data_IF_164293352769
#
_entry.id   IF_164293352769
#
_cell.length_a   1.000
_cell.length_b   1.000
_cell.length_c   1.000
_cell.angle_alpha   90.00
_cell.angle_beta   90.00
_cell.angle_gamma   90.00
#
_symmetry.space_group_name_H-M   'P 1'
#
loop_
_entity.id
_entity.type
_entity.pdbx_description
1 polymer ?
#
# COMPACT_ATOMS: atom_id res chain seq x y z
N UNK A 1 12.69 -21.84 10.07
CA UNK A 1 12.19 -23.35 9.67
C UNK A 1 13.18 -24.17 8.55
N UNK A 2 13.77 -25.34 9.10
CA UNK A 2 14.21 -26.08 7.95
C UNK A 2 12.65 -27.30 7.26
N UNK A 3 12.72 -26.44 5.94
CA UNK A 3 11.52 -27.46 5.38
C UNK A 3 12.72 -28.71 4.36
N UNK A 4 11.82 -30.11 4.72
CA UNK A 4 12.71 -30.88 4.43
C UNK A 4 12.53 -31.18 2.63
N UNK A 5 13.41 -31.18 1.42
CA UNK A 5 13.05 -31.17 0.38
C UNK A 5 11.56 -31.94 -0.16
N UNK A 6 11.22 -30.97 -1.08
CA UNK A 6 9.41 -31.62 -1.64
C UNK A 6 10.13 -32.52 -2.68
N UNK A 7 9.53 -33.61 -2.77
CA UNK A 7 9.11 -34.93 -3.74
C UNK A 7 8.05 -35.05 -4.47
N UNK A 8 7.88 -35.62 -5.89
CA UNK A 8 6.59 -35.92 -6.45
C UNK A 8 5.72 -34.97 -6.72
N UNK A 9 4.58 -34.91 -6.46
CA UNK A 9 3.20 -34.69 -5.85
C UNK A 9 3.89 -33.18 -5.26
N UNK A 10 4.55 -33.15 -4.15
CA UNK A 10 4.85 -31.67 -3.42
C UNK A 10 5.16 -30.66 -4.30
N UNK A 11 6.23 -31.36 -5.46
CA UNK A 11 7.29 -30.19 -6.20
C UNK A 11 5.33 -29.86 -7.18
N UNK A 12 4.68 -30.69 -7.91
CA UNK A 12 3.72 -29.97 -8.49
C UNK A 12 2.75 -29.18 -7.80
N UNK A 13 2.57 -29.16 -6.58
CA UNK A 13 1.25 -28.86 -5.83
C UNK A 13 1.98 -27.03 -5.41
N UNK A 14 3.63 -27.38 -5.13
CA UNK A 14 4.44 -25.93 -4.43
C UNK A 14 4.23 -25.11 -5.89
N UNK A 15 4.53 -25.50 -7.32
CA UNK A 15 4.68 -24.98 -8.09
C UNK A 15 3.06 -23.88 -8.51
N UNK A 16 2.25 -25.01 -8.07
CA UNK A 16 0.68 -24.75 -8.69
C UNK A 16 0.61 -23.57 -7.52
N UNK A 17 0.94 -23.90 -6.30
CA UNK A 17 0.55 -22.46 -5.33
C UNK A 17 1.34 -21.54 -5.57
N UNK A 18 2.62 -21.87 -6.06
CA UNK A 18 4.07 -20.35 -6.06
C UNK A 18 3.25 -19.54 -7.76
N UNK A 19 2.45 -20.03 -8.49
CA UNK A 19 1.78 -19.42 -9.42
C UNK A 19 0.53 -18.22 -9.26
N UNK A 20 -0.14 -19.14 -8.11
CA UNK A 20 -1.35 -18.36 -7.34
C UNK A 20 -0.81 -16.90 -6.37
N UNK A 21 0.13 -17.63 -5.86
CA UNK A 21 0.82 -16.93 -4.47
C UNK A 21 0.07 -15.16 -4.74
N UNK A 22 0.49 -14.32 -6.22
CA UNK A 22 0.45 -12.69 -5.82
C UNK A 22 -1.12 -12.93 -5.88
N UNK A 23 -2.45 -13.71 -6.06
CA UNK A 23 -3.53 -13.48 -6.10
C UNK A 23 -4.09 -13.44 -4.55
N UNK A 24 -3.19 -14.03 -3.92
CA UNK A 24 -3.53 -14.35 -2.07
C UNK A 24 -3.08 -12.89 -1.64
N UNK A 25 -2.26 -12.39 -2.14
CA UNK A 25 -1.75 -11.12 -1.85
C UNK A 25 -2.29 -10.03 -2.48
N UNK A 26 -2.79 -10.09 -3.96
CA UNK A 26 -3.47 -8.77 -4.28
C UNK A 26 -4.44 -8.64 -4.13
N UNK A 27 -5.82 -9.68 -3.85
CA UNK A 27 -6.86 -10.10 -3.80
C UNK A 27 -7.30 -8.57 -2.77
N UNK A 28 -8.27 -7.65 -3.36
CA UNK A 28 -8.97 -6.44 -1.92
C UNK A 28 -8.85 -7.01 -0.63
N UNK A 29 -9.93 -8.57 -0.79
CA UNK A 29 -10.51 -8.82 0.62
C UNK A 29 -9.80 -9.64 1.74
N UNK A 30 -8.58 -9.90 1.29
CA UNK A 30 -7.56 -10.21 1.98
C UNK A 30 -6.87 -9.32 3.13
N UNK A 31 -6.79 -9.85 4.12
CA UNK A 31 -5.95 -9.45 5.60
C UNK A 31 -4.93 -9.58 5.29
N UNK A 32 -4.00 -9.30 5.30
CA UNK A 32 -2.23 -8.96 5.01
C UNK A 32 -1.70 -8.81 6.01
N UNK A 33 -0.61 -9.42 7.25
CA UNK A 33 -0.09 -9.17 8.20
C UNK A 33 0.83 -8.85 8.08
N UNK A 34 1.98 -7.65 7.85
CA UNK A 34 3.39 -7.69 8.07
C UNK A 34 4.40 -7.51 9.43
N UNK A 35 4.80 -8.63 9.64
CA UNK A 35 5.67 -8.19 11.00
C UNK A 35 7.00 -8.52 10.47
N UNK A 36 7.49 -6.96 10.51
CA UNK A 36 8.65 -6.44 10.03
C UNK A 36 9.75 -6.32 11.11
N UNK A 37 9.26 -6.64 12.23
CA UNK A 37 10.28 -6.20 13.22
C UNK A 37 10.68 -8.01 12.97
N UNK A 38 12.11 -8.06 13.17
CA UNK A 38 13.06 -9.68 12.88
C UNK A 38 14.01 -9.43 14.67
N UNK A 39 14.38 -10.70 14.64
CA UNK A 39 14.57 -11.11 16.53
C UNK A 39 15.95 -10.41 16.21
N UNK A 40 16.54 -9.88 17.31
CA UNK A 40 18.32 -9.36 17.78
C UNK A 40 19.00 -10.37 16.98
N UNK A 41 18.98 -11.54 17.22
CA UNK A 41 19.98 -12.10 16.11
C UNK A 41 19.72 -12.47 15.01
N UNK A 42 18.81 -12.05 14.19
CA UNK A 42 18.44 -12.05 12.75
C UNK A 42 19.51 -10.96 12.24
N UNK A 43 20.43 -10.76 11.45
CA UNK A 43 21.05 -10.07 10.85
C UNK A 43 20.28 -9.13 9.70
N UNK A 44 19.55 -10.06 9.43
CA UNK A 44 18.74 -9.30 8.03
C UNK A 44 17.26 -8.89 8.43
N UNK A 45 17.31 -7.41 8.10
CA UNK A 45 16.00 -6.21 8.76
C UNK A 45 14.85 -7.07 6.76
N UNK A 46 13.89 -6.98 7.72
CA UNK A 46 12.78 -7.54 6.66
C UNK A 46 12.58 -7.02 5.23
N UNK A 47 13.09 -5.42 5.11
CA UNK A 47 12.87 -4.83 4.12
C UNK A 47 14.34 -5.17 3.49
N UNK A 48 15.13 -6.28 3.90
CA UNK A 48 16.28 -6.15 2.69
C UNK A 48 15.82 -7.87 2.16
N UNK A 49 14.33 -8.20 2.59
CA UNK A 49 14.44 -9.49 1.65
C UNK A 49 13.28 -9.49 0.36
N UNK A 50 13.72 -10.16 -0.64
CA UNK A 50 13.07 -10.13 -1.88
C UNK A 50 11.63 -10.78 -2.18
N UNK A 51 11.66 -11.40 -1.16
CA UNK A 51 10.53 -12.09 -1.38
C UNK A 51 9.21 -11.31 -0.46
N UNK A 52 9.98 -10.77 0.74
CA UNK A 52 8.84 -10.05 1.72
C UNK A 52 8.51 -8.69 1.10
N UNK A 53 9.07 -7.87 0.44
CA UNK A 53 9.24 -6.70 -0.02
C UNK A 53 8.18 -6.90 -1.71
N UNK A 54 7.88 -8.07 -2.04
CA UNK A 54 7.22 -8.48 -3.27
C UNK A 54 5.86 -8.61 -2.85
N UNK A 55 5.62 -9.42 -1.54
CA UNK A 55 4.25 -9.52 -0.90
C UNK A 55 3.77 -8.35 -0.67
N UNK A 56 4.93 -7.72 0.04
CA UNK A 56 4.02 -6.42 0.69
C UNK A 56 3.50 -5.51 -0.16
N UNK A 57 4.33 -5.06 -1.40
CA UNK A 57 4.46 -4.39 -2.43
C UNK A 57 3.14 -4.87 -3.78
N UNK A 58 2.76 -5.96 -3.78
CA UNK A 58 1.54 -6.51 -4.33
C UNK A 58 0.29 -6.47 -3.39
N UNK A 59 0.50 -6.63 -1.92
CA UNK A 59 -0.27 -6.35 -1.21
C UNK A 59 -0.88 -4.75 -0.94
N UNK A 60 0.03 -3.92 -1.23
CA UNK A 60 -0.28 -2.46 -1.15
C UNK A 60 -1.02 -1.78 -2.40
N UNK A 61 -0.98 -2.92 -3.55
CA UNK A 61 -1.45 -2.16 -4.86
C UNK A 61 -3.07 -1.73 -4.32
N UNK A 62 -3.69 -2.40 -3.79
CA UNK A 62 -5.35 -2.09 -4.39
C UNK A 62 -6.08 -2.07 -3.16
N UNK A 63 -5.66 -2.66 -1.75
CA UNK A 63 -6.41 -3.17 -0.48
C UNK A 63 -6.79 -1.86 -0.24
N UNK A 64 -7.90 -2.20 1.03
CA UNK A 64 -8.40 -0.95 2.19
C UNK A 64 -6.88 -0.85 3.04
N UNK A 65 -6.85 0.53 3.90
CA UNK A 65 -5.51 0.69 4.66
C UNK A 65 -5.42 -0.25 5.77
N UNK A 66 -7.06 -0.75 6.52
CA UNK A 66 -7.07 -1.75 7.28
C UNK A 66 -6.92 -3.33 7.02
N UNK A 67 -6.80 -3.22 5.81
CA UNK A 67 -6.64 -5.06 5.23
C UNK A 67 -4.96 -4.96 4.99
N UNK A 68 -3.83 -4.25 4.97
CA UNK A 68 -2.62 -4.25 4.90
C UNK A 68 -2.07 -3.52 6.58
N UNK A 69 -1.54 -4.22 7.48
CA UNK A 69 -1.08 -3.60 8.44
C UNK A 69 0.15 -4.46 9.14
N UNK A 70 1.35 -3.40 9.51
CA UNK A 70 2.38 -3.69 10.25
C UNK A 70 2.65 -3.97 11.01
N UNK A 71 2.58 -4.67 11.97
CA UNK A 71 2.67 -5.45 12.99
C UNK A 71 3.81 -5.00 13.67
N UNK A 72 4.90 -4.82 13.01
CA UNK A 72 6.15 -4.34 13.05
C UNK A 72 6.14 -3.07 14.79
N UNK A 73 4.93 -2.58 13.53
CA UNK A 73 5.17 -1.19 14.51
C UNK A 73 4.28 -1.14 16.06
N UNK A 74 3.73 -2.23 16.11
CA UNK A 74 3.06 -2.18 17.28
C UNK A 74 4.75 -2.10 18.87
N UNK A 75 4.00 -1.71 19.90
CA UNK A 75 5.28 -1.71 21.13
C UNK A 75 5.20 -3.45 21.44
N UNK A 76 6.19 -3.84 21.89
CA UNK A 76 6.58 -5.27 22.44
C UNK A 76 5.41 -5.20 23.48
N UNK A 77 5.01 -4.22 23.85
CA UNK A 77 3.99 -4.41 25.63
C UNK A 77 3.13 -3.44 25.42
N UNK A 78 1.95 -3.71 25.46
CA UNK A 78 0.59 -2.92 25.96
C UNK A 78 0.85 -1.60 26.71
N UNK A 79 1.01 -0.76 26.44
CA UNK A 79 1.30 0.38 27.27
C UNK A 79 0.13 0.67 28.36
N UNK A 80 0.58 0.72 29.36
CA UNK A 80 -0.82 0.61 30.26
C UNK A 80 -1.49 2.11 30.17
N UNK A 81 -2.94 1.59 30.36
CA UNK A 81 -4.08 2.53 30.05
C UNK A 81 -3.83 3.61 30.89
N UNK A 82 -3.64 4.75 30.32
CA UNK A 82 -4.34 6.46 30.67
C UNK A 82 -5.12 6.21 31.88
N UNK A 83 -5.30 7.11 32.74
CA UNK A 83 -6.68 7.00 33.70
C UNK A 83 -7.78 7.90 33.37
N UNK A 84 -7.64 8.59 32.58
CA UNK A 84 -8.38 8.59 31.24
C UNK A 84 -9.23 8.00 30.31
N UNK A 85 -7.72 7.11 29.24
CA UNK A 85 -9.02 5.53 29.35
C UNK A 85 -9.06 5.00 30.17
N UNK A 86 -8.68 4.66 31.57
CA UNK A 86 -9.68 3.92 31.90
C UNK A 86 -11.10 4.17 32.47
N UNK A 87 -10.91 5.82 32.01
CA UNK A 87 -12.41 6.37 32.34
C UNK A 87 -13.33 6.04 31.78
N UNK A 88 -12.78 6.38 29.95
CA UNK A 88 -13.66 6.44 29.03
C UNK A 88 -14.48 4.96 28.85
N UNK A 89 -13.53 3.74 29.44
CA UNK A 89 -13.65 2.61 28.73
C UNK A 89 -13.80 1.68 30.43
N UNK A 90 -15.07 1.55 31.09
CA UNK A 90 -15.48 1.24 32.24
C UNK A 90 -15.67 -0.72 32.05
N UNK A 91 -15.78 -1.51 31.30
CA UNK A 91 -16.30 -2.58 31.07
C UNK A 91 -15.98 -3.06 29.96
N UNK A 92 -15.20 -4.84 30.32
CA UNK A 92 -14.80 -6.04 29.30
C UNK A 92 -15.08 -5.62 27.94
N UNK A 93 -16.11 -5.04 27.48
CA UNK A 93 -16.17 -4.92 25.81
C UNK A 93 -15.60 -4.00 24.96
N UNK A 94 -14.23 -4.05 25.45
CA UNK A 94 -13.22 -2.42 25.45
C UNK A 94 -12.59 -3.39 23.69
N UNK A 95 -12.98 -4.93 23.28
CA UNK A 95 -12.03 -5.11 22.32
C UNK A 95 -11.83 -4.48 21.06
N UNK A 96 -13.36 -3.36 20.52
CA UNK A 96 -13.10 -3.02 19.09
C UNK A 96 -12.44 -1.75 19.01
N UNK A 97 -13.07 -0.53 20.03
CA UNK A 97 -12.30 0.67 19.90
C UNK A 97 -10.68 0.52 20.16
N UNK A 98 -10.05 -0.60 21.12
CA UNK A 98 -8.94 -0.75 20.89
C UNK A 98 -8.32 -1.02 20.32
N UNK A 99 -8.13 -2.09 19.18
CA UNK A 99 -8.45 -2.69 18.47
C UNK A 99 -7.99 -1.08 16.99
N UNK A 100 -9.09 -0.58 16.98
CA UNK A 100 -8.95 0.80 16.53
C UNK A 100 -7.52 1.97 16.56
N UNK A 101 -7.74 2.44 17.60
CA UNK A 101 -6.71 3.65 18.13
C UNK A 101 -5.40 2.69 18.27
N UNK A 102 -5.10 1.57 19.19
CA UNK A 102 -4.10 1.12 19.65
C UNK A 102 -3.02 -0.17 18.81
N UNK A 103 -4.23 -0.59 17.68
CA UNK A 103 -3.51 -1.83 16.76
C UNK A 103 -3.68 -0.91 15.19
N UNK A 104 -4.88 -0.87 14.64
CA UNK A 104 -5.07 -0.51 13.10
C UNK A 104 -4.11 0.86 12.93
N UNK A 105 -4.56 1.50 14.05
CA UNK A 105 -3.86 3.41 13.59
C UNK A 105 -2.45 3.01 13.40
N UNK A 106 -1.60 2.64 14.46
CA UNK A 106 -0.50 2.56 14.34
C UNK A 106 0.44 1.72 13.27
N UNK A 107 -0.39 0.79 12.45
CA UNK A 107 -0.53 -0.55 11.59
C UNK A 107 -0.19 0.29 10.51
N UNK A 108 -1.12 1.05 10.22
CA UNK A 108 -1.31 1.28 8.38
C UNK A 108 -0.17 1.89 7.84
N UNK A 109 -0.04 3.20 8.81
CA UNK A 109 0.84 4.56 8.08
C UNK A 109 2.44 4.26 7.13
N UNK A 110 2.78 2.96 7.06
CA UNK A 110 4.02 2.86 6.36
C UNK A 110 3.72 1.94 4.88
N UNK A 111 2.06 1.97 4.46
CA UNK A 111 2.04 1.34 3.39
C UNK A 111 2.48 2.77 2.53
N UNK A 112 3.43 2.40 1.54
CA UNK A 112 3.90 3.36 0.48
C UNK A 112 2.86 2.82 -0.93
N UNK A 113 2.56 3.62 -1.95
CA UNK A 113 2.14 4.15 -2.61
C UNK A 113 2.64 2.93 -3.91
N UNK A 114 0.99 2.49 -4.63
CA UNK A 114 2.03 1.38 -5.41
C UNK A 114 2.91 1.89 -7.02
N UNK A 115 3.72 1.19 -6.51
CA UNK A 115 5.39 1.40 -7.68
C UNK A 115 4.58 0.70 -9.07
N UNK A 116 4.91 1.73 -10.14
CA UNK A 116 5.17 0.82 -11.32
C UNK A 116 6.17 0.10 -11.64
N UNK A 117 6.42 -1.27 -12.61
CA UNK A 117 7.01 -2.10 -12.40
C UNK A 117 8.10 -1.83 -12.39
N UNK A 118 8.96 -0.89 -13.50
CA UNK A 118 10.11 -0.24 -13.29
C UNK A 118 10.72 0.10 -12.15
N UNK A 119 10.03 0.79 -11.38
CA UNK A 119 10.66 1.46 -9.85
C UNK A 119 10.20 0.20 -9.28
N UNK A 120 9.57 -0.94 -9.13
CA UNK A 120 9.92 -2.50 -8.63
C UNK A 120 11.04 -3.14 -8.99
N UNK A 121 11.42 -3.04 -10.11
CA UNK A 121 12.81 -3.13 -10.38
C UNK A 121 13.95 -2.65 -10.20
N UNK A 122 14.25 -1.64 -10.55
CA UNK A 122 14.80 -0.48 -9.19
C UNK A 122 14.97 -1.12 -8.12
N UNK A 123 13.57 -1.31 -7.33
CA UNK A 123 13.65 -1.54 -5.84
C UNK A 123 14.86 -2.94 -5.29
N UNK A 124 14.41 -3.98 -6.49
CA UNK A 124 15.10 -4.94 -6.20
C UNK A 124 16.74 -5.00 -6.68
N UNK A 125 16.76 -4.28 -7.18
CA UNK A 125 18.46 -4.03 -7.46
C UNK A 125 18.69 -5.05 -8.80
N UNK A 126 17.67 -4.85 -9.98
CA UNK A 126 17.73 -5.51 -11.41
C UNK A 126 18.55 -4.20 -12.54
N UNK A 127 18.57 -2.81 -11.79
CA UNK A 127 19.35 -1.79 -12.57
C UNK A 127 20.87 -1.58 -11.91
N UNK A 128 21.51 -2.15 -10.80
CA UNK A 128 22.69 -2.38 -10.46
C UNK A 128 22.85 -1.21 -9.11
N UNK A 129 21.47 -1.20 -8.54
CA UNK A 129 21.09 -0.30 -7.09
C UNK A 129 22.04 -1.01 -6.43
N UNK A 130 22.87 0.15 -5.23
CA UNK A 130 23.63 -0.58 -3.95
C UNK A 130 23.10 -1.14 -3.22
N UNK A 131 21.76 -0.74 -3.09
CA UNK A 131 20.88 -1.67 -2.16
C UNK A 131 19.93 -2.82 -2.44
N UNK A 132 20.61 -3.50 -3.23
CA UNK A 132 19.74 -4.62 -3.71
C UNK A 132 19.06 -5.86 -2.93
N UNK A 133 17.93 -5.73 -3.08
CA UNK A 133 17.34 -7.12 -2.40
C UNK A 133 17.63 -8.22 -1.56
N UNK A 134 18.15 -9.12 -0.83
CA UNK A 134 18.61 -10.56 -0.38
C UNK A 134 17.96 -11.21 -1.29
N UNK A 135 17.85 -12.46 -2.22
CA UNK A 135 16.94 -13.49 -2.56
C UNK A 135 17.78 -15.10 -1.50
N UNK A 136 17.09 -15.75 -1.49
CA UNK A 136 17.66 -17.06 -0.99
C UNK A 136 18.19 -18.08 -1.98
N UNK A 137 17.60 -18.07 -3.51
CA UNK A 137 18.33 -18.14 -4.24
C UNK A 137 18.04 -17.22 -5.31
N UNK A 138 19.20 -16.52 -5.89
CA UNK A 138 19.93 -15.77 -7.31
C UNK A 138 18.98 -16.00 -8.11
N UNK A 139 18.10 -16.78 -8.85
CA UNK A 139 16.52 -16.70 -10.06
C UNK A 139 15.99 -16.12 -9.52
N UNK A 140 15.20 -16.38 -8.01
CA UNK A 140 13.79 -15.61 -7.38
C UNK A 140 14.17 -13.95 -8.05
N UNK A 141 15.38 -13.65 -8.33
CA UNK A 141 14.65 -12.10 -8.41
C UNK A 141 14.56 -11.36 -9.93
N UNK A 142 14.55 -12.25 -11.00
CA UNK A 142 14.13 -11.91 -12.34
C UNK A 142 12.51 -12.34 -12.69
N UNK A 143 12.16 -13.87 -11.74
CA UNK A 143 10.83 -14.34 -11.29
C UNK A 143 10.28 -12.92 -10.46
N UNK A 144 10.43 -12.86 -9.49
CA UNK A 144 9.42 -11.93 -8.66
C UNK A 144 10.04 -10.65 -9.36
N UNK A 145 10.27 -10.24 -10.11
CA UNK A 145 10.00 -9.01 -10.73
C UNK A 145 8.90 -8.99 -12.00
N UNK A 146 9.30 -9.91 -12.85
CA UNK A 146 8.23 -10.68 -14.18
C UNK A 146 6.82 -11.01 -13.25
N UNK A 147 6.64 -11.44 -12.59
CA UNK A 147 5.49 -11.93 -11.22
C UNK A 147 5.20 -10.37 -10.80
N UNK A 148 5.33 -9.24 -10.10
CA UNK A 148 5.15 -8.34 -9.84
C UNK A 148 4.50 -7.65 -11.23
N UNK A 149 5.30 -7.45 -12.53
CA UNK A 149 4.92 -6.93 -13.56
C UNK A 149 3.32 -7.35 -14.10
N UNK A 150 3.39 -8.92 -14.18
CA UNK A 150 2.69 -8.90 -14.76
C UNK A 150 1.35 -8.86 -13.55
N UNK A 151 1.24 -8.92 -12.46
CA UNK A 151 0.55 -8.96 -11.38
C UNK A 151 -0.39 -7.39 -11.06
N UNK A 152 0.76 -6.28 -11.18
CA UNK A 152 0.41 -5.41 -11.01
C UNK A 152 -0.60 -4.66 -12.74
N UNK A 153 -0.29 -4.90 -13.88
CA UNK A 153 -1.45 -5.06 -14.92
C UNK A 153 -2.73 -5.26 -14.46
N UNK A 154 -2.43 -6.79 -14.42
CA UNK A 154 -4.22 -7.38 -14.29
C UNK A 154 -4.76 -6.78 -13.07
N UNK A 155 -4.16 -6.52 -12.08
CA UNK A 155 -4.73 -5.51 -11.20
C UNK A 155 -5.12 -3.70 -11.29
N UNK A 156 -3.93 -3.29 -11.50
CA UNK A 156 -4.09 -2.04 -11.57
C UNK A 156 -5.02 -1.73 -13.16
N UNK A 157 -4.88 -3.00 -13.80
CA UNK A 157 -5.41 -2.23 -15.36
C UNK A 157 -7.09 -2.99 -15.19
N UNK A 158 -7.66 -3.40 -14.57
CA UNK A 158 -9.36 -3.90 -13.42
C UNK A 158 -9.33 -3.16 -12.80
N UNK A 159 -8.78 -2.32 -12.12
CA UNK A 159 -9.31 -1.37 -10.44
C UNK A 159 -10.44 0.04 -11.05
N UNK A 160 -11.66 -0.54 -10.24
CA UNK A 160 -12.59 0.69 -10.58
C UNK A 160 -12.22 1.69 -9.28
N UNK A 161 -12.20 1.32 -8.08
CA UNK A 161 -12.09 2.04 -7.01
C UNK A 161 -10.69 1.63 -6.19
N UNK A 162 -9.90 3.16 -5.78
CA UNK A 162 -8.71 3.07 -5.07
C UNK A 162 -8.85 3.75 -3.72
N UNK A 163 -8.81 3.09 -2.17
CA UNK A 163 -8.93 3.46 -1.03
C UNK A 163 -7.56 3.74 -0.60
N UNK A 164 -6.98 5.15 -0.46
CA UNK A 164 -6.05 5.14 0.00
C UNK A 164 -6.49 6.49 1.32
N UNK A 165 -7.42 6.11 2.11
CA UNK A 165 -7.68 6.30 3.36
C UNK A 165 -6.40 6.80 4.42
N UNK A 166 -6.11 7.31 5.15
CA UNK A 166 -5.25 7.81 6.65
C UNK A 166 -4.34 7.37 6.68
N UNK A 167 -3.47 7.52 5.28
CA UNK A 167 -1.88 6.35 5.16
C UNK A 167 -1.01 6.93 5.44
N UNK A 168 -0.88 8.58 6.03
CA UNK A 168 -0.09 9.58 6.32
C UNK A 168 0.85 9.91 4.82
N UNK A 169 0.16 10.07 3.80
CA UNK A 169 1.12 10.20 2.61
C UNK A 169 1.23 11.69 2.51
N UNK A 170 2.51 11.90 2.03
CA UNK A 170 2.78 13.78 1.28
C UNK A 170 3.33 13.43 0.05
N UNK A 171 3.50 14.28 -0.62
CA UNK A 171 3.53 14.45 -1.91
C UNK A 171 4.46 13.55 -2.41
N UNK A 172 5.60 13.20 -2.25
CA UNK A 172 6.55 11.81 -2.34
C UNK A 172 5.53 10.64 -2.47
N UNK A 173 4.44 10.23 -1.74
CA UNK A 173 3.78 9.19 -2.11
C UNK A 173 2.81 9.43 -3.36
N UNK A 174 2.59 10.90 -3.51
CA UNK A 174 1.50 11.15 -4.69
C UNK A 174 2.22 11.27 -5.86
N UNK A 175 3.46 11.69 -5.56
CA UNK A 175 4.38 11.52 -7.40
C UNK A 175 4.46 9.78 -7.77
N UNK A 176 4.62 9.05 -6.55
CA UNK A 176 4.41 7.39 -7.11
C UNK A 176 2.94 7.00 -7.73
N UNK A 177 2.20 7.57 -6.92
CA UNK A 177 0.48 7.46 -7.31
C UNK A 177 0.31 7.98 -8.77
N UNK A 178 0.79 9.26 -8.64
CA UNK A 178 0.09 9.73 -10.01
C UNK A 178 0.71 9.13 -11.38
N UNK A 179 1.73 8.34 -11.12
CA UNK A 179 2.74 7.19 -12.23
C UNK A 179 2.25 6.13 -12.11
N UNK A 180 1.81 5.39 -11.17
CA UNK A 180 0.65 4.14 -11.18
C UNK A 180 -0.76 4.30 -11.79
N UNK A 181 -1.34 5.49 -11.61
CA UNK A 181 -2.97 5.84 -12.00
C UNK A 181 -2.76 5.98 -13.41
N UNK A 182 -1.57 6.29 -14.10
CA UNK A 182 -1.20 5.81 -15.33
C UNK A 182 -1.53 4.63 -16.05
N UNK A 183 -1.74 3.82 -15.38
CA UNK A 183 -2.49 1.70 -15.20
C UNK A 183 -3.69 1.78 -15.26
N UNK A 184 -4.23 2.56 -14.78
CA UNK A 184 -5.78 2.44 -13.98
C UNK A 184 -7.31 3.07 -15.25
N UNK A 185 -6.93 2.44 -16.06
CA UNK A 185 -8.24 2.78 -17.44
C UNK A 185 -9.71 2.95 -16.80
N UNK A 186 -10.04 1.75 -15.87
CA UNK A 186 -11.12 1.50 -15.70
C UNK A 186 -11.83 2.40 -13.88
N UNK A 187 -10.38 3.35 -13.77
CA UNK A 187 -10.89 3.78 -12.36
C UNK A 187 -12.25 4.84 -12.36
N UNK A 188 -13.24 4.58 -11.39
CA UNK A 188 -14.07 5.40 -11.12
C UNK A 188 -14.12 6.58 -10.34
N UNK A 189 -13.59 5.87 -9.11
CA UNK A 189 -13.40 6.10 -7.53
C UNK A 189 -12.12 6.27 -7.10
N UNK A 190 -11.47 7.43 -6.68
CA UNK A 190 -10.35 7.55 -5.55
C UNK A 190 -10.45 8.58 -4.63
N UNK A 191 -10.19 7.84 -3.48
CA UNK A 191 -10.15 8.43 -2.08
C UNK A 191 -9.06 8.46 -1.54
N UNK A 192 -8.34 9.70 -0.95
CA UNK A 192 -6.95 9.77 -0.65
C UNK A 192 -7.20 10.96 0.57
N UNK A 193 -8.23 10.90 1.51
CA UNK A 193 -8.75 11.06 2.56
C UNK A 193 -7.70 10.99 3.75
N UNK A 194 -7.87 12.06 4.55
CA UNK A 194 -6.80 11.77 5.82
C UNK A 194 -5.86 12.10 5.75
N UNK A 195 -4.99 12.46 4.62
CA UNK A 195 -3.98 12.00 4.06
C UNK A 195 -3.28 13.96 4.22
N UNK A 196 -2.90 14.43 5.45
CA UNK A 196 -2.59 15.96 6.27
C UNK A 196 -1.46 16.56 5.13
N UNK A 197 -0.44 15.18 4.99
CA UNK A 197 0.81 15.91 4.84
C UNK A 197 0.84 15.96 3.04
N UNK A 198 -0.42 15.45 2.56
CA UNK A 198 -0.21 16.20 0.84
C UNK A 198 -0.69 17.94 0.61
N UNK A 199 0.28 18.27 0.07
CA UNK A 199 0.17 19.99 -0.48
C UNK A 199 -0.75 20.34 -1.95
N UNK A 200 -1.10 21.42 -1.99
CA UNK A 200 -1.76 21.78 -3.24
C UNK A 200 -0.23 21.76 -4.29
N UNK A 201 0.52 21.85 -3.71
CA UNK A 201 1.52 21.98 -5.06
C UNK A 201 2.07 20.31 -5.50
N UNK A 202 1.79 19.50 -4.51
CA UNK A 202 1.93 18.48 -4.56
C UNK A 202 0.96 17.81 -5.50
N UNK A 203 -0.31 17.99 -5.44
CA UNK A 203 -1.20 17.89 -5.77
C UNK A 203 -1.83 17.83 -7.73
N UNK A 204 -1.18 19.57 -7.45
CA UNK A 204 -0.79 20.14 -8.92
C UNK A 204 0.30 19.01 -9.94
N UNK A 205 1.20 18.91 -9.30
CA UNK A 205 2.46 18.70 -9.86
C UNK A 205 2.49 17.11 -10.63
N UNK A 206 1.49 16.09 -9.63
CA UNK A 206 1.47 14.43 -9.67
C UNK A 206 0.08 14.16 -9.94
N UNK A 207 -0.69 14.77 -9.07
CA UNK A 207 -2.33 13.88 -9.27
C UNK A 207 -2.93 14.67 -10.65
N UNK A 208 -3.16 16.18 -10.76
CA UNK A 208 -3.71 16.59 -11.63
C UNK A 208 -3.44 15.86 -13.50
N UNK A 209 -2.16 15.89 -13.67
CA UNK A 209 -1.58 15.20 -15.08
C UNK A 209 -1.97 13.95 -15.02
N UNK A 210 -2.17 13.34 -13.98
CA UNK A 210 -2.84 11.85 -14.10
C UNK A 210 -4.31 12.00 -14.23
N UNK A 211 -4.70 12.76 -13.43
CA UNK A 211 -6.28 12.93 -13.60
C UNK A 211 -6.88 13.31 -14.84
N UNK A 212 -6.38 14.15 -15.58
CA UNK A 212 -6.55 14.76 -16.94
C UNK A 212 -6.57 13.93 -18.09
N UNK A 213 -5.81 12.43 -17.63
CA UNK A 213 -5.67 11.03 -18.61
C UNK A 213 -6.85 10.04 -18.41
N UNK A 214 -7.91 10.08 -17.08
CA UNK A 214 -8.84 9.26 -16.97
C UNK A 214 -9.96 9.38 -17.32
N UNK A 215 -10.38 8.64 -18.63
CA UNK A 215 -11.41 9.05 -18.90
C UNK A 215 -12.99 8.74 -17.99
N UNK A 216 -13.13 7.61 -17.15
CA UNK A 216 -13.61 7.06 -16.34
C UNK A 216 -13.88 7.47 -14.92
N UNK A 217 -13.04 8.53 -14.59
CA UNK A 217 -12.65 8.97 -13.69
C UNK A 217 -14.22 10.04 -12.72
N UNK A 218 -14.93 9.43 -11.85
CA UNK A 218 -16.33 10.04 -11.46
C UNK A 218 -15.87 11.01 -10.22
N UNK A 219 -15.13 10.23 -9.21
CA UNK A 219 -15.06 11.06 -8.04
C UNK A 219 -13.56 10.93 -7.43
N UNK A 220 -13.02 12.11 -7.08
CA UNK A 220 -12.06 12.46 -6.12
C UNK A 220 -12.46 12.88 -5.04
N UNK A 221 -12.33 11.75 -3.81
CA UNK A 221 -12.36 12.48 -2.19
C UNK A 221 -10.90 12.80 -1.68
N UNK A 222 -10.84 14.47 -1.35
CA UNK A 222 -9.63 14.50 -0.76
C UNK A 222 -9.76 15.28 1.00
N UNK A 223 -10.99 14.70 1.21
CA UNK A 223 -11.92 15.15 2.67
C UNK A 223 -10.27 14.76 3.76
N UNK A 224 -10.63 16.09 4.96
CA UNK A 224 -9.90 15.90 5.89
C UNK A 224 -8.27 15.92 5.33
N UNK A 225 -7.28 16.36 4.66
CA UNK A 225 -6.66 16.28 4.16
C UNK A 225 -5.93 17.86 4.65
N UNK A 226 -4.63 18.64 4.00
CA UNK A 226 -4.62 19.90 4.67
C UNK A 226 -5.74 21.09 4.40
N UNK A 227 -5.34 21.98 5.17
CA UNK A 227 -6.49 22.73 5.48
C UNK A 227 -6.10 24.02 4.60
N UNK A 228 -7.19 24.70 3.73
CA UNK A 228 -6.76 25.18 2.93
C UNK A 228 -6.58 24.98 1.43
N UNK A 229 -6.84 23.48 0.95
CA UNK A 229 -6.27 22.77 0.06
C UNK A 229 -7.36 23.02 -1.04
N UNK A 230 -8.14 23.08 -1.15
CA UNK A 230 -9.69 23.06 -1.64
C UNK A 230 -9.36 24.56 -2.71
N UNK A 231 -9.20 25.60 -1.71
CA UNK A 231 -9.18 26.94 -2.23
C UNK A 231 -7.80 27.27 -2.95
N UNK A 232 -7.19 26.74 -2.66
CA UNK A 232 -5.29 26.58 -3.52
C UNK A 232 -5.53 25.80 -4.56
N UNK A 233 -6.20 24.68 -5.05
CA UNK A 233 -6.28 23.89 -6.04
C UNK A 233 -8.06 24.74 -6.87
N UNK A 234 -8.93 25.73 -6.71
CA UNK A 234 -9.67 25.46 -7.12
C UNK A 234 -9.63 25.88 -8.82
N UNK A 235 -8.88 27.33 -9.31
CA UNK A 235 -8.53 27.29 -11.00
C UNK A 235 -7.80 26.10 -11.19
N UNK A 236 -7.46 25.05 -10.40
CA UNK A 236 -6.65 23.75 -11.78
C UNK A 236 -8.13 22.72 -12.14
N UNK A 237 -8.77 22.69 -10.56
CA UNK A 237 -9.46 21.48 -10.97
C UNK A 237 -10.96 22.78 -11.57
N UNK A 238 -10.94 23.25 -12.29
CA UNK A 238 -11.64 24.05 -13.28
C UNK A 238 -11.06 23.43 -14.56
N UNK A 239 -9.91 22.63 -15.04
CA UNK A 239 -9.24 22.46 -16.22
C UNK A 239 -9.58 20.73 -16.39
N UNK A 240 -10.06 20.17 -15.13
CA UNK A 240 -10.97 18.91 -14.75
C UNK A 240 -11.80 18.48 -16.04
N UNK A 241 -11.70 16.95 -16.55
CA UNK A 241 -12.93 16.73 -17.21
C UNK A 241 -14.28 17.21 -16.82
N UNK A 242 -15.38 17.72 -17.48
CA UNK A 242 -16.79 17.67 -16.86
C UNK A 242 -17.08 16.29 -16.49
N UNK A 243 -18.01 16.60 -15.44
CA UNK A 243 -18.62 15.81 -14.57
C UNK A 243 -17.79 14.55 -13.72
N UNK A 244 -16.71 14.95 -13.24
CA UNK A 244 -15.55 14.59 -12.58
C UNK A 244 -16.87 15.38 -10.85
N UNK A 245 -17.24 14.59 -9.84
CA UNK A 245 -16.80 15.43 -8.79
C UNK A 245 -16.22 15.29 -7.58
N UNK A 246 -15.59 16.31 -7.39
CA UNK A 246 -14.97 16.94 -6.45
C UNK A 246 -15.12 16.91 -5.13
N UNK A 247 -14.71 16.50 -4.01
CA UNK A 247 -14.99 15.96 -2.52
C UNK A 247 -13.94 16.47 -1.42
N UNK A 248 -13.46 18.05 -1.68
CA UNK A 248 -12.18 18.38 -1.21
C UNK A 248 -13.25 19.37 -0.47
N UNK A 249 -12.36 19.32 1.09
CA UNK A 249 -12.80 20.35 2.37
C UNK A 249 -11.60 21.03 2.60
#
# INVERSE_FOLDING_TARGET
MHQEPREGAQVALFREGLRQINVLYAHQSTHVWCLTRVPKDEPRAYHMRGWTTFELRVASLIKHAELLLNLGLLPLRRPALTAAQRKLYPDEDHHLEYFGEEVLRPCVTTRDAPLTPEAFRKTLGLEGEPDAKTFTNGADRGFVAEKYEKTFHEVMGSTEELWFVELDWGDAELALLGRALAHCPQLQYLSLDGNQRITAEGVGAHLLPALAQMPQLRVLSMLRCAPGLHAELLPALQQLPAGLKLEIS
#
